data_IF_529694768649
#
_entry.id   IF_529694768649
#
_cell.length_a   1.000
_cell.length_b   1.000
_cell.length_c   1.000
_cell.angle_alpha   90.00
_cell.angle_beta   90.00
_cell.angle_gamma   90.00
#
_symmetry.space_group_name_H-M   'P 1'
#
loop_
_entity.id
_entity.type
_entity.pdbx_description
1 polymer ?
#
# COMPACT_ATOMS: atom_id res chain seq x y z
N UNK A 1 -32.92 -55.88 -29.79
CA UNK A 1 -33.20 -56.12 -28.44
C UNK A 1 -31.21 -56.40 -27.63
N UNK A 2 -31.27 -56.15 -26.49
CA UNK A 2 -29.86 -56.18 -25.23
C UNK A 2 -28.92 -54.83 -26.09
N UNK A 3 -28.90 -53.92 -25.78
CA UNK A 3 -28.69 -52.78 -24.84
C UNK A 3 -27.34 -53.06 -23.57
N UNK A 4 -26.81 -52.36 -23.99
CA UNK A 4 -25.87 -51.20 -22.70
C UNK A 4 -24.30 -52.17 -21.99
N UNK A 5 -23.57 -52.04 -23.46
CA UNK A 5 -21.98 -51.72 -22.86
C UNK A 5 -22.13 -50.34 -21.94
N UNK A 6 -21.14 -50.28 -20.86
CA UNK A 6 -21.49 -48.83 -19.60
C UNK A 6 -19.53 -49.15 -20.29
N UNK A 7 -19.74 -47.97 -21.41
CA UNK A 7 -18.10 -46.86 -21.26
C UNK A 7 -17.95 -45.65 -20.27
N UNK A 8 -16.78 -45.96 -19.77
CA UNK A 8 -17.08 -45.27 -18.23
C UNK A 8 -16.98 -43.53 -19.19
N UNK A 9 -17.11 -42.95 -18.29
CA UNK A 9 -16.73 -41.47 -18.42
C UNK A 9 -15.30 -41.32 -17.99
N UNK A 10 -14.36 -40.90 -18.51
CA UNK A 10 -13.30 -40.08 -18.30
C UNK A 10 -13.29 -38.93 -18.50
N UNK A 11 -13.74 -38.14 -17.81
CA UNK A 11 -13.64 -36.55 -17.66
C UNK A 11 -12.22 -36.19 -17.51
N UNK A 12 -11.47 -35.77 -18.65
CA UNK A 12 -10.31 -35.14 -18.27
C UNK A 12 -10.38 -33.99 -18.10
N UNK A 13 -10.33 -33.73 -16.42
CA UNK A 13 -10.30 -32.42 -15.79
C UNK A 13 -8.52 -32.24 -16.51
N UNK A 14 -8.09 -31.05 -16.85
CA UNK A 14 -7.10 -30.41 -17.29
C UNK A 14 -7.09 -29.38 -15.99
N UNK A 15 -6.20 -29.39 -15.01
CA UNK A 15 -6.16 -28.42 -14.42
C UNK A 15 -5.00 -27.56 -15.24
N UNK A 16 -5.77 -26.68 -15.79
CA UNK A 16 -5.20 -25.84 -16.64
C UNK A 16 -4.37 -24.93 -14.87
N UNK A 17 -2.76 -25.14 -14.24
CA UNK A 17 -2.47 -24.08 -13.48
C UNK A 17 -3.13 -22.66 -14.44
N UNK A 18 -3.66 -22.20 -14.14
CA UNK A 18 -4.03 -20.86 -14.03
C UNK A 18 -2.70 -20.42 -13.18
N UNK A 19 -1.47 -19.74 -13.78
CA UNK A 19 -0.56 -18.82 -13.23
C UNK A 19 -1.50 -17.57 -12.99
N UNK A 20 -1.94 -17.52 -12.21
CA UNK A 20 -2.67 -15.95 -11.79
C UNK A 20 -1.36 -15.29 -11.00
N UNK A 21 -1.14 -14.66 -12.02
CA UNK A 21 -0.09 -13.50 -12.05
C UNK A 21 -0.78 -13.05 -10.67
N UNK A 22 0.01 -12.81 -9.67
CA UNK A 22 -0.91 -11.58 -8.19
C UNK A 22 -0.16 -10.27 -9.10
N UNK A 23 -1.50 -9.91 -9.40
CA UNK A 23 -0.51 -8.08 -9.52
C UNK A 23 -0.08 -7.44 -8.72
N UNK A 24 1.27 -7.21 -9.36
CA UNK A 24 2.07 -6.57 -8.15
C UNK A 24 1.21 -5.48 -7.05
N UNK A 25 1.73 -4.98 -5.99
CA UNK A 25 0.97 -4.33 -5.10
C UNK A 25 1.88 -3.27 -4.88
N UNK A 26 0.81 -2.44 -4.79
CA UNK A 26 0.92 -1.14 -3.36
C UNK A 26 0.25 -1.10 -2.42
N UNK A 27 0.52 -1.02 -1.60
CA UNK A 27 -0.17 -0.99 -0.17
C UNK A 27 0.08 0.35 0.18
N UNK A 28 -1.17 1.27 0.57
CA UNK A 28 -1.26 2.32 0.92
C UNK A 28 -1.52 2.35 2.39
N UNK A 29 -1.06 2.44 3.54
CA UNK A 29 -1.34 2.22 4.71
C UNK A 29 -2.11 3.99 5.41
N UNK A 30 -2.95 4.30 4.99
CA UNK A 30 -4.28 5.31 4.90
C UNK A 30 -5.42 5.26 4.22
N UNK A 31 -6.24 5.51 4.34
CA UNK A 31 -7.81 5.59 3.70
C UNK A 31 -7.65 6.29 2.04
N UNK A 32 -7.88 5.41 1.19
CA UNK A 32 -8.53 6.15 -0.19
C UNK A 32 -8.87 7.46 -0.41
N UNK A 33 -7.70 8.11 -0.93
CA UNK A 33 -7.80 9.91 -1.00
C UNK A 33 -6.78 10.44 -0.35
N UNK A 34 -6.03 9.59 0.77
CA UNK A 34 -4.86 9.98 1.84
C UNK A 34 -3.42 9.95 0.91
N UNK A 35 -2.38 11.21 1.73
CA UNK A 35 -1.52 11.03 0.84
C UNK A 35 -0.97 9.68 0.98
N UNK A 36 -0.45 8.58 1.22
CA UNK A 36 -0.31 7.54 0.61
C UNK A 36 -0.93 6.75 -0.32
N UNK A 37 -2.16 6.54 -0.03
CA UNK A 37 -3.24 6.46 -1.47
C UNK A 37 -2.67 6.79 -2.61
N UNK A 38 -2.18 8.57 -2.95
CA UNK A 38 -2.12 9.48 -3.80
C UNK A 38 -0.50 8.56 -3.87
N UNK A 39 0.04 8.61 -3.08
CA UNK A 39 1.63 8.23 -3.60
C UNK A 39 1.66 6.71 -4.49
N UNK A 40 0.97 6.18 -3.86
CA UNK A 40 0.79 4.28 -4.45
C UNK A 40 0.19 4.69 -6.13
N UNK A 41 -0.28 5.97 -5.90
CA UNK A 41 -1.13 5.68 -7.71
C UNK A 41 -0.51 6.34 -8.57
N UNK A 42 0.20 7.74 -7.63
CA UNK A 42 1.33 8.36 -8.89
C UNK A 42 2.32 7.36 -9.24
N UNK A 43 2.72 6.54 -8.36
CA UNK A 43 4.20 5.91 -8.59
C UNK A 43 3.77 4.81 -9.73
N UNK A 44 2.51 3.97 -9.40
CA UNK A 44 2.12 2.64 -9.84
C UNK A 44 2.15 3.57 -11.72
N UNK A 45 1.57 5.00 -11.54
CA UNK A 45 1.30 5.84 -13.04
C UNK A 45 2.93 5.65 -13.78
N UNK A 46 3.91 6.63 -12.91
CA UNK A 46 4.89 7.08 -13.21
C UNK A 46 5.84 5.30 -14.02
N UNK A 47 5.35 4.17 -13.14
CA UNK A 47 6.12 3.31 -13.22
C UNK A 47 6.34 2.69 -14.82
N UNK A 48 4.84 2.77 -15.06
CA UNK A 48 4.00 2.53 -16.58
C UNK A 48 4.58 3.16 -17.31
N UNK A 49 4.19 5.00 -17.04
CA UNK A 49 4.80 6.14 -18.28
C UNK A 49 6.49 5.87 -18.47
N UNK A 50 7.11 5.53 -17.60
CA UNK A 50 8.61 5.12 -18.25
C UNK A 50 8.84 3.71 -18.41
N UNK A 51 8.00 2.87 -18.57
CA UNK A 51 8.28 1.60 -19.13
C UNK A 51 9.26 0.66 -18.09
N UNK A 52 8.80 1.22 -16.39
CA UNK A 52 9.58 0.37 -15.77
C UNK A 52 9.22 -0.80 -15.06
N UNK A 53 7.88 -0.89 -15.55
CA UNK A 53 7.09 -2.47 -14.93
C UNK A 53 5.82 -2.34 -16.62
N UNK A 54 5.38 -3.71 -17.11
CA UNK A 54 4.80 -4.01 -18.33
C UNK A 54 3.47 -4.44 -17.57
N UNK A 55 3.20 -5.00 -16.17
CA UNK A 55 1.84 -5.11 -15.66
C UNK A 55 0.91 -4.10 -14.96
N UNK A 56 -0.08 -4.27 -14.14
CA UNK A 56 -1.18 -3.69 -13.74
C UNK A 56 -0.01 -3.43 -12.05
N UNK A 57 0.18 -2.70 -11.20
CA UNK A 57 0.31 -2.47 -10.18
C UNK A 57 -1.48 -2.21 -9.44
N UNK A 58 -1.55 -2.73 -8.50
CA UNK A 58 -2.67 -3.03 -7.51
C UNK A 58 -2.80 -2.03 -6.27
N UNK A 59 -3.57 -0.79 -6.41
CA UNK A 59 -3.35 -0.13 -5.06
C UNK A 59 -4.55 -0.68 -3.75
N UNK A 60 -4.59 -1.10 -2.49
CA UNK A 60 -4.58 -1.78 -1.89
C UNK A 60 -4.41 -0.80 -0.58
N UNK A 61 -5.76 0.05 -0.11
CA UNK A 61 -5.92 0.73 0.93
C UNK A 61 -5.98 -0.39 2.39
N UNK A 62 -5.04 0.00 3.14
CA UNK A 62 -4.91 -1.04 4.69
C UNK A 62 -4.33 0.39 5.65
N UNK A 63 -5.55 1.31 6.30
CA UNK A 63 -5.97 2.27 6.95
C UNK A 63 -5.54 1.44 8.92
N UNK A 64 -5.00 2.23 9.48
CA UNK A 64 -5.01 1.94 11.06
C UNK A 64 -3.92 1.85 11.59
N UNK A 65 -3.57 2.48 13.31
CA UNK A 65 -2.49 2.82 14.12
C UNK A 65 -1.54 4.06 13.15
N UNK A 66 -2.40 4.81 12.85
CA UNK A 66 -1.18 5.77 11.35
C UNK A 66 -0.45 5.00 10.63
N UNK A 67 -0.85 3.69 9.98
CA UNK A 67 0.45 3.11 9.29
C UNK A 67 1.19 1.88 9.95
N UNK A 68 0.62 1.55 11.45
CA UNK A 68 1.47 0.57 12.23
C UNK A 68 0.70 -0.81 11.52
N UNK A 69 -0.44 -0.62 11.10
CA UNK A 69 -1.48 -2.02 10.78
C UNK A 69 -0.63 -2.81 9.35
N UNK A 70 -0.30 -1.65 8.46
CA UNK A 70 -0.08 -2.02 7.27
C UNK A 70 1.63 -2.59 7.40
N UNK A 71 2.56 -1.50 8.36
CA UNK A 71 3.86 -2.11 8.80
C UNK A 71 3.78 -3.61 9.76
N UNK A 72 2.87 -3.71 10.43
CA UNK A 72 2.89 -4.96 11.04
C UNK A 72 2.80 -6.45 10.26
N UNK A 73 1.48 -5.92 9.43
CA UNK A 73 1.12 -7.01 7.90
C UNK A 73 2.10 -7.18 7.36
N UNK A 74 3.10 -6.26 6.84
CA UNK A 74 4.56 -6.27 6.00
C UNK A 74 5.58 -6.96 6.62
N UNK A 75 5.89 -7.10 7.77
CA UNK A 75 6.91 -7.52 8.45
C UNK A 75 6.46 -9.07 8.74
N UNK A 76 5.28 -9.21 9.32
CA UNK A 76 4.96 -10.70 9.61
C UNK A 76 4.43 -11.65 8.17
N UNK A 77 3.77 -10.83 7.71
CA UNK A 77 2.83 -11.68 6.50
C UNK A 77 3.50 -11.32 5.18
N UNK A 78 3.58 -10.32 4.98
CA UNK A 78 4.82 -9.73 2.97
C UNK A 78 6.10 -10.31 3.50
N UNK A 79 7.04 -10.60 4.06
CA UNK A 79 8.37 -9.72 3.80
C UNK A 79 9.50 -10.35 3.27
N UNK A 80 8.90 -11.28 2.49
CA UNK A 80 9.54 -11.92 1.20
C UNK A 80 8.90 -11.21 0.25
N UNK A 81 7.88 -10.87 0.07
CA UNK A 81 6.74 -10.23 -1.57
C UNK A 81 7.61 -9.65 -1.99
N UNK A 82 8.33 -10.32 -3.36
CA UNK A 82 9.20 -9.88 -4.43
C UNK A 82 8.09 -8.37 -5.02
N UNK A 83 6.84 -8.87 -5.44
CA UNK A 83 6.32 -8.15 -6.19
C UNK A 83 5.09 -6.75 -5.54
N UNK A 84 5.75 -6.79 -3.71
CA UNK A 84 5.02 -5.86 -2.90
C UNK A 84 5.64 -4.43 -3.09
N UNK A 85 5.57 -3.68 -2.99
CA UNK A 85 5.45 -2.43 -2.53
C UNK A 85 4.76 -1.37 -1.94
N UNK A 86 5.37 -0.48 -0.36
CA UNK A 86 4.79 0.05 0.29
C UNK A 86 4.54 1.76 0.45
N UNK A 87 3.39 2.34 0.33
CA UNK A 87 3.72 3.75 0.43
C UNK A 87 4.49 4.81 1.85
N UNK A 88 5.16 4.79 2.08
CA UNK A 88 6.07 4.84 3.36
C UNK A 88 5.89 7.21 3.63
N UNK A 89 6.38 7.66 4.48
CA UNK A 89 6.74 9.11 4.74
C UNK A 89 7.77 9.06 5.67
N UNK A 90 8.27 10.21 6.05
CA UNK A 90 8.57 10.90 7.65
C UNK A 90 7.95 10.20 8.71
N UNK A 91 6.73 10.29 8.37
CA UNK A 91 5.68 9.91 9.61
C UNK A 91 6.09 8.41 9.75
N UNK A 92 5.73 7.67 8.89
CA UNK A 92 6.38 6.27 9.44
C UNK A 92 8.10 6.21 10.14
N UNK A 93 9.13 7.05 9.86
CA UNK A 93 10.02 6.93 10.67
C UNK A 93 9.81 7.58 11.79
N UNK A 94 8.71 8.52 11.93
CA UNK A 94 8.77 9.71 13.23
C UNK A 94 7.88 8.18 14.33
N UNK A 95 6.90 7.74 13.65
CA UNK A 95 6.23 7.08 14.65
C UNK A 95 6.82 5.67 15.34
N UNK A 96 8.32 4.92 14.39
CA UNK A 96 9.08 3.92 14.89
C UNK A 96 10.00 4.18 15.46
N UNK A 97 10.62 5.81 15.76
CA UNK A 97 11.28 6.56 16.59
C UNK A 97 10.59 6.41 18.08
N UNK A 98 9.15 6.86 17.57
CA UNK A 98 8.40 6.78 19.08
C UNK A 98 7.78 5.55 19.54
N UNK A 99 8.20 4.49 19.23
CA UNK A 99 7.91 2.94 19.30
C UNK A 99 6.01 2.63 19.61
N UNK A 100 5.83 4.06 18.47
CA UNK A 100 4.19 4.13 18.06
C UNK A 100 3.76 2.43 17.47
N UNK A 101 4.67 1.87 16.76
CA UNK A 101 4.64 0.37 16.20
C UNK A 101 4.83 -1.14 17.41
N UNK A 102 4.91 -0.68 18.38
CA UNK A 102 5.11 -1.78 19.64
C UNK A 102 6.68 -2.50 19.49
N UNK A 103 7.69 -2.16 18.90
CA UNK A 103 8.42 -2.70 19.40
C UNK A 103 9.28 -2.92 17.51
N UNK A 104 8.78 -2.94 16.89
CA UNK A 104 9.07 -2.34 15.62
C UNK A 104 9.81 -1.62 14.96
N UNK A 105 11.02 -1.80 14.63
CA UNK A 105 12.18 -1.25 14.10
C UNK A 105 12.67 -0.88 12.13
N UNK A 106 13.22 -0.22 12.19
CA UNK A 106 13.47 0.39 10.58
C UNK A 106 14.23 -0.65 10.07
N UNK A 107 14.77 -1.24 10.57
CA UNK A 107 15.37 -2.25 9.77
C UNK A 107 14.73 -3.65 9.59
N UNK A 108 13.89 -3.67 10.04
CA UNK A 108 12.72 -4.81 9.44
C UNK A 108 11.91 -5.31 8.04
N UNK A 109 12.09 -3.26 7.56
CA UNK A 109 11.72 -3.21 6.33
C UNK A 109 13.01 -2.81 5.26
N UNK A 110 12.85 -2.72 3.79
CA UNK A 110 14.16 -2.22 3.11
C UNK A 110 13.34 -0.91 2.45
N UNK A 111 14.00 0.10 3.16
CA UNK A 111 13.57 1.38 2.43
C UNK A 111 13.64 1.42 0.70
N UNK A 112 13.20 1.85 -0.29
CA UNK A 112 13.74 1.93 -1.29
C UNK A 112 14.11 2.57 -1.80
N UNK A 113 14.08 3.86 -1.59
CA UNK A 113 14.05 5.29 -2.08
C UNK A 113 13.32 6.47 -1.91
N UNK A 114 13.36 7.54 -2.15
CA UNK A 114 12.82 8.71 -1.86
C UNK A 114 12.10 8.73 -3.42
N UNK A 115 10.89 9.40 -3.08
CA UNK A 115 9.93 9.36 -4.63
C UNK A 115 9.35 10.80 -5.21
N UNK A 116 9.28 11.61 -3.61
CA UNK A 116 8.40 13.10 -3.82
C UNK A 116 8.95 13.49 -2.36
N UNK A 117 8.56 14.83 -2.38
CA UNK A 117 8.46 15.65 -0.93
C UNK A 117 6.95 16.06 -0.48
N UNK A 118 6.83 16.29 0.78
CA UNK A 118 5.42 16.73 0.75
C UNK A 118 5.99 18.50 1.81
N UNK A 119 5.56 19.17 1.37
CA UNK A 119 5.62 20.15 2.03
C UNK A 119 4.71 20.26 3.65
N UNK A 120 4.82 20.66 4.78
CA UNK A 120 3.57 20.63 5.34
C UNK A 120 3.06 22.34 6.06
N UNK A 121 2.29 22.00 5.44
CA UNK A 121 1.05 23.28 5.76
C UNK A 121 0.42 23.31 6.78
N UNK A 122 0.28 24.32 7.67
CA UNK A 122 -0.80 24.90 8.65
C UNK A 122 -1.62 25.42 7.84
N UNK A 123 -3.06 24.30 7.96
CA UNK A 123 -4.53 25.11 7.52
C UNK A 123 -5.30 25.02 8.68
N UNK A 124 -6.48 26.36 7.99
CA UNK A 124 -7.47 26.64 8.98
C UNK A 124 -8.66 26.27 8.27
N UNK A 125 -9.87 25.93 8.99
CA UNK A 125 -11.14 26.13 8.09
C UNK A 125 -11.58 27.37 7.82
N UNK A 126 -11.98 27.13 6.46
CA UNK A 126 -12.28 28.83 5.25
C UNK A 126 -12.79 29.18 6.56
N UNK A 127 -13.87 29.25 7.35
CA UNK A 127 -14.17 30.05 8.52
C UNK A 127 -13.75 30.36 8.88
N UNK A 128 -12.62 30.03 9.70
CA UNK A 128 -11.64 30.48 10.76
C UNK A 128 -11.41 31.89 11.23
N UNK A 129 -11.40 32.33 12.21
CA UNK A 129 -11.11 33.36 12.89
C UNK A 129 -9.57 34.07 12.17
N UNK A 130 -8.98 32.88 12.23
CA UNK A 130 -7.29 33.11 12.09
C UNK A 130 -6.64 33.39 10.94
N UNK A 131 -6.50 34.60 10.09
CA UNK A 131 -6.06 34.54 8.90
C UNK A 131 -4.64 34.84 8.56
N UNK A 132 -4.00 34.85 9.38
CA UNK A 132 -2.43 34.98 9.26
C UNK A 132 -1.90 33.50 10.72
N UNK A 133 -0.16 33.39 10.34
CA UNK A 133 0.09 32.34 11.58
C UNK A 133 0.05 33.26 12.47
N UNK A 134 0.42 34.45 13.01
CA UNK A 134 0.71 35.14 13.94
C UNK A 134 -0.98 34.77 15.30
N UNK A 135 -1.85 35.46 14.60
CA UNK A 135 -3.66 35.30 15.11
C UNK A 135 -3.63 33.57 15.37
N UNK A 136 -2.92 32.88 14.79
CA UNK A 136 -3.08 31.09 14.83
C UNK A 136 -1.84 31.01 16.63
N UNK A 137 -0.77 31.58 16.45
CA UNK A 137 -0.08 31.51 17.20
C UNK A 137 -0.11 32.48 19.00
N UNK A 138 -0.75 33.47 18.77
CA UNK A 138 -1.77 34.37 20.03
C UNK A 138 -2.54 33.54 20.55
N UNK A 139 -3.21 32.52 20.13
CA UNK A 139 -4.59 31.67 20.57
C UNK A 139 -4.20 30.45 21.46
N UNK A 140 -2.93 29.51 21.63
CA UNK A 140 -2.39 28.75 22.07
C UNK A 140 -1.76 28.48 23.14
#
# INVERSE_FOLDING_TARGET
MNILSKSAFAAVFSFGLINQSIAAECIAPANPGGGWDFTCRSITKIMSDIGAYDGSIQVTNMAGGGGGLAFTHVVNERNSDDDLIVAASTATATRLAQNAYSGMTADQVRFLGAIGADPGVIVVAADSPYKNLNDLLDAV
#
